data_IF_389883571511
#
_entry.id   IF_389883571511
#
_cell.length_a   1.000
_cell.length_b   1.000
_cell.length_c   1.000
_cell.angle_alpha   90.00
_cell.angle_beta   90.00
_cell.angle_gamma   90.00
#
_symmetry.space_group_name_H-M   'P 1'
#
loop_
_entity.id
_entity.type
_entity.pdbx_description
1 polymer ?
#
# COMPACT_ATOMS: atom_id res chain seq x y z
N UNK A 1 1.93 -15.13 17.32
CA UNK A 1 1.82 -15.80 15.75
C UNK A 1 3.23 -15.76 15.46
N UNK A 2 3.54 -17.65 14.86
CA UNK A 2 4.93 -17.91 14.44
C UNK A 2 4.59 -17.52 13.19
N UNK A 3 5.17 -16.41 12.49
CA UNK A 3 5.51 -16.59 11.18
C UNK A 3 6.59 -17.97 10.59
N UNK A 4 5.94 -18.64 9.20
CA UNK A 4 6.67 -19.47 9.24
C UNK A 4 7.61 -18.94 8.23
N UNK A 5 8.88 -19.20 8.70
CA UNK A 5 10.52 -18.87 8.26
C UNK A 5 10.47 -18.68 6.45
N UNK A 6 9.57 -19.17 5.36
CA UNK A 6 9.28 -19.33 4.44
C UNK A 6 8.76 -17.97 3.94
N UNK A 7 7.79 -17.47 4.86
CA UNK A 7 7.08 -16.11 4.62
C UNK A 7 7.88 -14.96 4.96
N UNK A 8 8.79 -14.70 6.16
CA UNK A 8 9.70 -14.02 6.01
C UNK A 8 10.39 -13.56 5.53
N UNK A 9 11.15 -14.68 3.93
CA UNK A 9 11.90 -14.23 3.17
C UNK A 9 11.61 -13.79 2.54
N UNK A 10 10.04 -14.00 2.16
CA UNK A 10 9.19 -13.09 1.08
C UNK A 10 9.65 -11.83 1.07
N UNK A 11 9.49 -10.64 2.22
CA UNK A 11 8.96 -9.84 2.86
C UNK A 11 10.48 -9.53 2.37
N UNK A 12 11.54 -9.84 3.09
CA UNK A 12 12.79 -9.43 3.11
C UNK A 12 13.40 -9.36 1.36
N UNK A 13 13.07 -10.49 1.06
CA UNK A 13 13.16 -10.49 -0.68
C UNK A 13 13.09 -9.02 -0.84
N UNK A 14 11.41 -8.30 -1.04
CA UNK A 14 10.89 -7.49 -1.60
C UNK A 14 11.73 -6.04 -1.26
N UNK A 15 12.45 -6.02 0.19
CA UNK A 15 13.23 -4.96 0.71
C UNK A 15 14.71 -4.36 0.13
N UNK A 16 15.15 -6.32 0.06
CA UNK A 16 16.33 -6.36 -0.62
C UNK A 16 16.72 -5.78 -2.12
N UNK A 17 15.61 -6.25 -2.70
CA UNK A 17 15.66 -5.79 -4.27
C UNK A 17 15.21 -4.34 -4.63
N UNK A 18 14.74 -3.73 -3.98
CA UNK A 18 14.73 -2.07 -4.25
C UNK A 18 15.78 -1.31 -3.48
N UNK A 19 16.60 -2.07 -2.50
CA UNK A 19 17.90 -1.42 -1.73
C UNK A 19 19.04 -1.95 -3.28
N UNK A 20 19.07 -2.20 -4.09
CA UNK A 20 19.93 -3.01 -4.54
C UNK A 20 20.09 -2.83 -6.46
N UNK A 21 18.69 -1.96 -6.79
CA UNK A 21 19.04 -1.68 -8.00
C UNK A 21 19.73 -0.40 -8.83
N UNK A 22 20.73 -0.41 -8.84
CA UNK A 22 21.80 0.46 -9.65
C UNK A 22 21.20 1.28 -10.43
N UNK A 23 20.62 0.83 -11.85
CA UNK A 23 19.98 1.79 -12.53
C UNK A 23 19.14 2.84 -12.23
N UNK A 24 18.46 3.12 -10.97
CA UNK A 24 17.78 3.42 -10.06
C UNK A 24 18.40 5.06 -9.96
N UNK A 25 19.52 4.68 -9.12
CA UNK A 25 20.95 5.37 -8.78
C UNK A 25 21.54 6.53 -9.92
N UNK A 26 21.33 5.35 -10.88
CA UNK A 26 22.14 6.45 -12.49
C UNK A 26 21.15 7.50 -12.75
N UNK A 27 19.90 7.12 -12.69
CA UNK A 27 19.08 8.05 -13.78
C UNK A 27 18.02 9.64 -12.87
N UNK A 28 18.70 9.39 -11.32
CA UNK A 28 18.43 10.58 -10.87
C UNK A 28 19.71 11.49 -10.93
N UNK A 29 20.94 10.73 -11.23
CA UNK A 29 22.61 11.33 -11.19
C UNK A 29 22.66 12.17 -12.30
N UNK A 30 21.76 12.10 -13.22
CA UNK A 30 21.66 12.61 -14.57
C UNK A 30 20.58 14.08 -15.03
N UNK A 31 20.15 14.36 -14.33
CA UNK A 31 19.23 15.62 -14.21
C UNK A 31 19.76 16.65 -13.77
N UNK A 32 20.86 17.26 -13.69
CA UNK A 32 20.98 19.04 -13.14
C UNK A 32 21.67 19.46 -14.34
N UNK A 33 22.00 20.74 -14.90
CA UNK A 33 22.77 21.14 -16.24
C UNK A 33 23.27 22.41 -15.34
N UNK A 34 24.27 22.71 -15.50
CA UNK A 34 24.47 24.24 -16.37
C UNK A 34 26.05 24.47 -16.70
N UNK A 35 26.16 25.54 -17.92
CA UNK A 35 26.83 26.24 -18.07
C UNK A 35 28.83 26.03 -18.34
N UNK A 36 29.09 25.91 -19.42
CA UNK A 36 29.94 27.54 -19.84
C UNK A 36 31.15 27.35 -19.33
N UNK A 37 32.34 27.01 -20.09
CA UNK A 37 33.79 27.92 -20.01
C UNK A 37 34.49 27.57 -21.43
N UNK A 38 34.44 28.95 -21.89
CA UNK A 38 35.40 29.11 -22.43
C UNK A 38 37.30 29.60 -21.96
N UNK A 39 38.02 29.18 -22.92
CA UNK A 39 39.40 29.24 -22.51
C UNK A 39 39.88 30.26 -21.40
N UNK A 40 41.24 30.12 -21.06
CA UNK A 40 41.89 31.21 -19.88
C UNK A 40 43.17 31.66 -20.86
N UNK A 41 43.07 32.99 -20.32
CA UNK A 41 44.45 33.51 -20.30
C UNK A 41 45.01 34.35 -18.92
N UNK A 42 46.00 34.35 -18.92
CA UNK A 42 46.56 35.58 -17.72
C UNK A 42 47.28 35.08 -16.29
N UNK A 43 48.24 34.42 -15.97
CA UNK A 43 49.18 34.67 -14.99
C UNK A 43 49.18 35.46 -13.74
N UNK A 44 49.61 34.92 -12.53
CA UNK A 44 50.86 35.06 -11.95
C UNK A 44 50.80 33.66 -10.65
N UNK A 45 52.24 33.19 -10.85
CA UNK A 45 52.37 32.54 -9.83
C UNK A 45 52.50 33.02 -8.25
N UNK A 46 52.82 32.36 -7.66
CA UNK A 46 53.59 31.91 -6.08
C UNK A 46 52.22 32.58 -5.32
N UNK A 47 52.15 31.74 -3.97
CA UNK A 47 51.16 31.65 -3.27
C UNK A 47 49.43 30.73 -3.18
N UNK A 48 49.59 30.04 -4.18
CA UNK A 48 48.76 28.73 -4.65
C UNK A 48 48.58 27.31 -3.83
N UNK A 49 49.34 27.30 -4.00
CA UNK A 49 49.90 25.60 -3.73
C UNK A 49 49.87 25.06 -2.05
N UNK A 50 49.75 26.02 -1.28
CA UNK A 50 49.70 25.29 0.13
C UNK A 50 48.28 25.35 0.60
N UNK A 51 47.67 26.89 -0.17
CA UNK A 51 45.81 26.69 0.42
C UNK A 51 45.36 26.07 -0.41
N UNK A 52 45.46 26.01 -1.55
CA UNK A 52 45.00 24.73 -2.36
C UNK A 52 45.07 23.28 -1.80
N UNK A 53 46.11 22.22 -1.22
CA UNK A 53 46.23 21.54 -0.62
C UNK A 53 45.73 21.28 0.85
N UNK A 54 45.26 22.62 1.58
CA UNK A 54 44.85 22.68 2.89
C UNK A 54 42.99 22.51 2.07
N UNK A 55 42.39 23.29 1.31
CA UNK A 55 41.64 22.91 1.05
C UNK A 55 41.02 21.81 0.11
N UNK A 56 41.66 21.11 -0.42
CA UNK A 56 41.85 19.39 -1.22
C UNK A 56 42.04 18.63 0.34
N UNK A 57 42.42 18.44 1.07
CA UNK A 57 42.44 18.07 2.49
C UNK A 57 41.16 17.82 3.19
N UNK A 58 40.74 19.02 3.17
CA UNK A 58 38.82 19.49 4.10
C UNK A 58 38.05 18.70 3.15
N UNK A 59 38.33 19.26 1.97
CA UNK A 59 37.44 18.60 1.01
C UNK A 59 36.64 16.89 0.99
N UNK A 60 38.18 16.40 1.25
CA UNK A 60 38.50 14.95 1.44
C UNK A 60 37.70 14.79 2.69
N UNK A 61 38.04 15.01 3.42
CA UNK A 61 38.17 14.92 4.96
C UNK A 61 36.59 14.56 4.93
N UNK A 62 36.07 16.08 4.63
CA UNK A 62 34.33 15.96 4.81
C UNK A 62 33.36 15.34 3.88
N UNK A 63 33.96 15.05 2.73
CA UNK A 63 33.80 13.78 2.41
C UNK A 63 33.62 12.76 2.09
N UNK A 64 34.69 12.13 3.16
CA UNK A 64 34.68 10.75 3.71
C UNK A 64 33.76 11.21 5.19
N UNK A 65 34.07 11.93 5.57
CA UNK A 65 32.80 12.13 6.73
C UNK A 65 31.10 12.38 6.65
N UNK A 66 31.42 12.68 5.16
CA UNK A 66 29.90 12.84 4.78
C UNK A 66 29.38 11.45 4.52
N UNK A 67 30.35 10.40 4.00
CA UNK A 67 30.21 9.40 3.09
C UNK A 67 30.21 8.41 3.97
N UNK A 68 30.78 8.45 5.54
CA UNK A 68 30.57 6.88 6.10
C UNK A 68 29.63 7.77 7.10
N UNK A 69 28.76 9.04 7.47
CA UNK A 69 27.55 9.16 7.97
C UNK A 69 26.40 8.36 6.75
N UNK A 70 26.58 8.49 5.16
CA UNK A 70 25.54 8.29 4.43
C UNK A 70 25.51 6.76 4.84
N UNK A 71 26.93 6.16 5.14
CA UNK A 71 26.69 4.58 4.81
C UNK A 71 25.92 4.27 6.11
N UNK A 72 25.98 4.89 7.55
CA UNK A 72 25.73 4.59 8.44
C UNK A 72 24.55 4.73 8.51
N UNK A 73 23.87 5.45 7.84
CA UNK A 73 22.13 6.32 7.84
C UNK A 73 21.43 4.65 6.82
N UNK A 74 22.35 4.60 5.91
CA UNK A 74 21.71 3.47 4.91
C UNK A 74 21.64 2.05 6.07
N UNK A 75 22.77 1.73 6.40
CA UNK A 75 22.68 0.51 7.32
C UNK A 75 21.72 0.74 8.66
N UNK A 76 21.71 2.09 9.28
CA UNK A 76 20.81 2.22 9.81
C UNK A 76 19.00 1.86 9.53
N UNK A 77 18.88 2.55 8.45
CA UNK A 77 17.63 2.28 7.56
C UNK A 77 17.60 0.97 6.59
N UNK A 78 18.42 0.27 6.35
CA UNK A 78 18.31 -1.57 6.27
C UNK A 78 17.78 -2.19 7.52
N UNK A 79 18.06 -1.57 8.78
CA UNK A 79 18.37 -2.15 10.05
C UNK A 79 16.40 -1.96 10.25
N UNK A 80 16.11 -0.64 10.32
CA UNK A 80 14.94 -0.15 10.78
C UNK A 80 13.73 -1.03 9.63
N UNK A 81 14.16 -0.57 7.95
CA UNK A 81 13.47 -1.51 7.00
C UNK A 81 13.82 -2.88 7.50
N UNK A 82 14.17 -3.45 8.42
CA UNK A 82 14.11 -5.07 8.29
C UNK A 82 12.64 -5.81 9.46
N UNK A 83 12.18 -4.93 9.93
CA UNK A 83 11.46 -5.45 11.14
C UNK A 83 9.70 -5.14 10.94
N UNK A 84 8.78 -5.72 11.16
CA UNK A 84 7.92 -5.60 11.63
C UNK A 84 7.51 -5.20 13.25
N UNK A 85 8.46 -5.55 13.98
CA UNK A 85 8.94 -4.64 15.27
C UNK A 85 8.64 -3.47 15.02
N UNK A 86 9.58 -2.60 14.21
CA UNK A 86 9.58 -1.02 14.46
C UNK A 86 8.08 -0.59 14.44
N UNK A 87 7.60 -0.93 13.24
CA UNK A 87 6.21 -0.10 13.26
C UNK A 87 5.36 -0.40 14.61
N UNK A 88 5.26 -1.90 15.34
CA UNK A 88 4.64 -2.08 16.29
C UNK A 88 5.73 -1.07 17.52
N UNK A 89 6.88 -1.61 17.68
CA UNK A 89 7.63 -0.75 18.57
C UNK A 89 7.50 1.08 18.66
N UNK A 90 7.11 1.42 17.52
CA UNK A 90 6.51 2.91 17.33
C UNK A 90 4.82 3.20 17.52
N UNK A 91 4.10 2.34 17.07
CA UNK A 91 2.88 2.24 17.60
C UNK A 91 2.58 2.21 18.92
N UNK A 92 3.44 1.30 19.36
CA UNK A 92 3.34 1.31 21.23
C UNK A 92 3.93 2.57 21.69
N UNK A 93 5.01 3.06 20.95
CA UNK A 93 5.87 4.12 22.00
C UNK A 93 5.19 5.68 21.32
N UNK A 94 4.18 5.65 20.24
CA UNK A 94 3.15 6.74 19.94
C UNK A 94 1.98 6.24 20.54
N UNK A 95 1.58 5.95 21.50
CA UNK A 95 0.03 5.45 22.30
C UNK A 95 -0.70 5.26 21.24
N UNK A 96 -0.20 4.38 19.63
CA UNK A 96 -1.45 4.62 18.70
C UNK A 96 -2.60 3.46 19.12
N UNK A 97 -3.50 4.17 18.70
CA UNK A 97 -4.52 2.54 19.06
C UNK A 97 -4.33 1.72 18.28
N UNK A 98 -4.62 0.41 18.63
CA UNK A 98 -4.64 -0.43 17.78
C UNK A 98 -4.89 -0.94 16.70
N UNK A 99 -5.19 -1.71 15.71
CA UNK A 99 -5.42 -2.27 14.52
C UNK A 99 -7.03 -2.13 15.04
N UNK A 100 -7.45 -3.23 15.86
CA UNK A 100 -8.85 -3.29 16.43
C UNK A 100 -9.51 -1.85 17.11
N UNK A 101 -8.75 -1.73 18.05
CA UNK A 101 -9.49 0.09 18.39
C UNK A 101 -9.94 1.09 16.70
N UNK A 102 -9.20 0.97 16.09
CA UNK A 102 -9.19 1.84 14.79
C UNK A 102 -10.39 1.13 14.10
N UNK A 103 -10.15 0.17 13.93
CA UNK A 103 -11.83 -0.50 12.97
C UNK A 103 -13.44 -0.70 13.90
N UNK A 104 -12.76 -0.75 14.83
CA UNK A 104 -13.95 -0.86 16.26
C UNK A 104 -14.74 0.85 15.97
N UNK A 105 -13.54 1.80 15.81
CA UNK A 105 -14.40 3.30 16.01
C UNK A 105 -14.71 3.45 14.47
N UNK A 106 -14.50 2.86 13.72
CA UNK A 106 -14.74 3.29 12.50
C UNK A 106 -15.96 3.09 12.26
N UNK A 107 -16.68 1.71 12.15
CA UNK A 107 -18.11 1.16 12.73
C UNK A 107 -18.28 0.39 12.80
N UNK A 108 -17.97 -0.02 14.60
CA UNK A 108 -17.86 -1.15 15.25
C UNK A 108 -17.48 -2.45 14.35
N UNK A 109 -16.73 -2.13 13.80
CA UNK A 109 -16.58 -3.63 13.34
C UNK A 109 -15.38 -4.66 14.10
N UNK A 110 -15.53 -5.94 13.90
CA UNK A 110 -14.89 -7.57 14.69
C UNK A 110 -14.04 -7.31 13.41
N UNK A 111 -12.48 -6.97 14.32
CA UNK A 111 -11.05 -6.90 13.68
C UNK A 111 -11.12 -8.30 13.27
N UNK A 112 -11.03 -9.33 14.25
CA UNK A 112 -10.82 -10.84 14.50
C UNK A 112 -11.68 -11.57 13.03
N UNK A 113 -13.09 -10.93 13.19
CA UNK A 113 -14.07 -11.70 11.81
C UNK A 113 -13.50 -11.33 10.50
N UNK A 114 -13.00 -9.73 10.32
CA UNK A 114 -12.38 -9.48 9.01
C UNK A 114 -10.95 -10.15 8.66
N UNK A 115 -10.08 -9.98 9.92
CA UNK A 115 -9.48 -11.13 9.64
C UNK A 115 -9.13 -12.11 9.11
N UNK A 116 -10.10 -13.05 9.89
CA UNK A 116 -10.27 -14.34 8.95
C UNK A 116 -11.26 -14.42 8.13
N UNK A 117 -11.93 -13.47 7.45
CA UNK A 117 -12.52 -13.73 6.02
C UNK A 117 -11.82 -13.08 5.00
N UNK A 118 -10.69 -12.15 5.48
CA UNK A 118 -9.75 -11.89 4.67
C UNK A 118 -8.64 -13.07 3.98
N UNK A 119 -8.33 -13.72 5.05
CA UNK A 119 -7.50 -14.48 4.83
C UNK A 119 -8.35 -16.13 3.75
N UNK A 120 -9.42 -16.06 4.60
CA UNK A 120 -10.82 -17.11 4.19
C UNK A 120 -10.25 -16.78 2.30
N UNK A 121 -10.37 -15.34 1.72
CA UNK A 121 -10.64 -14.91 0.85
C UNK A 121 -9.18 -15.11 -0.21
N UNK A 122 -8.19 -14.79 0.64
CA UNK A 122 -6.44 -15.73 -0.04
C UNK A 122 -6.25 -17.02 0.05
N UNK A 123 -6.75 -17.50 0.68
CA UNK A 123 -7.25 -18.85 1.17
C UNK A 123 -7.77 -20.06 -0.50
N UNK A 124 -9.12 -19.22 -0.09
CA UNK A 124 -10.10 -19.58 -1.28
C UNK A 124 -10.38 -18.79 -2.43
N UNK A 125 -9.85 -18.14 -2.87
CA UNK A 125 -9.96 -16.72 -4.10
C UNK A 125 -10.71 -17.76 -5.15
N UNK A 126 -11.88 -16.62 -5.51
CA UNK A 126 -13.08 -17.22 -6.46
C UNK A 126 -13.67 -18.83 -6.42
N UNK A 127 -13.27 -19.22 -5.39
CA UNK A 127 -14.17 -20.53 -5.02
C UNK A 127 -15.24 -20.49 -4.53
N UNK A 128 -16.25 -20.99 -5.71
CA UNK A 128 -18.00 -20.81 -5.14
C UNK A 128 -18.07 -21.30 -3.66
N UNK A 129 -18.57 -20.75 -3.05
CA UNK A 129 -19.01 -21.00 -1.73
C UNK A 129 -18.16 -21.17 -0.35
N UNK A 130 -16.67 -20.81 -0.84
CA UNK A 130 -15.86 -20.68 0.33
C UNK A 130 -15.11 -19.67 0.79
N UNK A 131 -15.21 -18.73 -1.11
CA UNK A 131 -14.90 -16.81 -1.38
C UNK A 131 -15.61 -16.72 -0.41
N UNK A 132 -15.59 -15.76 0.46
CA UNK A 132 -16.67 -14.70 1.09
C UNK A 132 -16.69 -13.41 0.31
N UNK A 133 -15.46 -13.22 -0.93
CA UNK A 133 -16.03 -12.15 -1.85
C UNK A 133 -16.27 -12.75 -2.81
N UNK A 134 -16.64 -13.54 -3.38
CA UNK A 134 -17.16 -14.17 -4.41
C UNK A 134 -18.51 -14.60 -4.39
N UNK A 135 -19.20 -13.68 -5.29
CA UNK A 135 -20.48 -13.51 -5.73
C UNK A 135 -20.82 -15.02 -6.45
N UNK A 136 -20.76 -15.81 -6.21
CA UNK A 136 -21.09 -17.17 -7.10
C UNK A 136 -21.34 -17.43 -8.52
N UNK A 137 -20.58 -16.62 -9.14
CA UNK A 137 -20.76 -16.57 -10.25
C UNK A 137 -21.79 -15.20 -11.13
N UNK A 138 -22.60 -14.98 -10.03
CA UNK A 138 -23.28 -13.78 -10.76
C UNK A 138 -22.44 -12.30 -10.48
N UNK A 139 -22.63 -11.61 -12.16
CA UNK A 139 -21.60 -10.31 -11.76
C UNK A 139 -22.08 -9.08 -11.60
N UNK A 140 -23.56 -9.16 -11.24
CA UNK A 140 -24.70 -8.14 -11.18
C UNK A 140 -23.86 -7.44 -9.43
N UNK A 141 -23.81 -6.12 -9.73
CA UNK A 141 -22.74 -5.12 -8.96
C UNK A 141 -23.39 -5.34 -7.77
N UNK A 142 -24.96 -4.75 -7.93
CA UNK A 142 -25.96 -4.50 -6.90
C UNK A 142 -26.11 -5.80 -5.97
N UNK A 143 -26.75 -6.71 -6.35
CA UNK A 143 -26.65 -8.02 -5.59
C UNK A 143 -24.95 -9.21 -5.22
N UNK A 144 -24.40 -8.06 -5.50
CA UNK A 144 -23.07 -8.52 -5.24
C UNK A 144 -22.61 -7.70 -3.70
N UNK A 145 -22.41 -6.77 -3.94
CA UNK A 145 -22.84 -5.66 -3.36
C UNK A 145 -23.42 -6.02 -2.36
N UNK A 146 -24.33 -6.31 -1.91
CA UNK A 146 -25.72 -6.76 -1.39
C UNK A 146 -25.21 -8.04 -0.21
N UNK A 147 -24.67 -8.60 -1.15
CA UNK A 147 -23.63 -10.04 -0.76
C UNK A 147 -22.65 -9.77 0.23
N UNK A 148 -21.55 -8.67 -0.42
CA UNK A 148 -20.66 -8.53 0.42
C UNK A 148 -20.88 -7.84 1.53
N UNK A 149 -21.76 -6.79 1.52
CA UNK A 149 -22.73 -6.23 2.89
C UNK A 149 -22.88 -7.10 3.81
N UNK A 150 -23.50 -7.98 3.35
CA UNK A 150 -23.87 -8.88 4.49
C UNK A 150 -23.15 -9.76 4.89
N UNK A 151 -21.96 -10.26 4.47
CA UNK A 151 -20.52 -10.88 4.69
C UNK A 151 -19.58 -10.38 5.98
N UNK A 152 -19.78 -9.05 6.17
CA UNK A 152 -19.03 -8.12 6.57
C UNK A 152 -19.70 -7.09 7.87
N UNK A 153 -21.07 -7.43 7.34
CA UNK A 153 -21.92 -6.47 7.84
C UNK A 153 -22.89 -7.02 8.85
N UNK A 154 -23.23 -7.13 9.98
CA UNK A 154 -24.17 -7.72 11.23
C UNK A 154 -25.70 -6.04 11.28
N UNK A 155 -26.90 -7.02 11.30
CA UNK A 155 -27.83 -6.32 11.43
C UNK A 155 -27.61 -5.44 13.00
N UNK A 156 -26.94 -6.01 13.65
CA UNK A 156 -26.37 -5.26 15.11
C UNK A 156 -26.40 -3.90 15.10
N UNK A 157 -24.95 -3.61 13.86
CA UNK A 157 -23.81 -2.65 13.90
C UNK A 157 -24.86 -1.97 12.73
N UNK A 158 -25.73 -2.06 12.21
CA UNK A 158 -26.72 -1.00 11.61
C UNK A 158 -27.07 0.33 12.42
N UNK A 159 -28.03 -0.86 13.56
CA UNK A 159 -28.35 -0.53 14.46
C UNK A 159 -28.03 -0.01 15.69
N UNK A 160 -27.06 0.06 15.91
CA UNK A 160 -25.42 0.91 16.81
C UNK A 160 -25.35 2.01 16.26
N UNK A 161 -25.03 2.27 14.61
CA UNK A 161 -24.96 3.44 13.95
C UNK A 161 -25.41 3.91 13.77
N UNK A 162 -27.24 3.92 13.66
CA UNK A 162 -28.51 4.19 13.67
C UNK A 162 -28.12 5.00 15.09
N UNK A 163 -28.71 4.63 16.09
CA UNK A 163 -28.57 4.87 17.42
C UNK A 163 -27.79 5.82 17.93
N UNK A 164 -26.29 5.44 17.20
CA UNK A 164 -25.61 6.71 17.86
C UNK A 164 -25.46 7.91 16.73
N UNK A 165 -26.24 7.92 15.92
CA UNK A 165 -26.55 8.63 14.47
C UNK A 165 -27.67 9.82 15.72
N UNK A 166 -28.71 9.08 16.19
CA UNK A 166 -29.66 9.89 16.92
C UNK A 166 -29.18 10.32 18.30
N UNK A 167 -28.27 10.10 18.98
CA UNK A 167 -27.50 10.75 20.46
C UNK A 167 -27.18 11.75 19.95
N UNK A 168 -26.00 11.65 18.42
CA UNK A 168 -25.24 13.11 18.38
C UNK A 168 -26.37 14.00 17.94
N UNK A 169 -27.39 13.81 17.36
CA UNK A 169 -28.42 14.78 16.54
C UNK A 169 -29.26 15.09 17.98
N UNK A 170 -29.23 14.29 19.66
CA UNK A 170 -29.88 15.23 20.74
C UNK A 170 -29.05 16.03 20.98
N UNK A 171 -27.95 15.67 20.86
CA UNK A 171 -26.72 16.82 21.47
C UNK A 171 -26.16 17.83 20.65
N UNK A 172 -27.37 18.08 19.37
CA UNK A 172 -27.49 19.47 18.90
C UNK A 172 -26.53 19.22 17.51
N UNK A 173 -25.95 17.89 16.90
CA UNK A 173 -25.58 17.97 15.40
C UNK A 173 -26.17 18.06 14.39
N UNK A 174 -25.88 18.47 13.93
CA UNK A 174 -26.90 18.98 12.72
C UNK A 174 -26.91 17.92 11.51
N UNK A 175 -28.57 17.50 11.23
CA UNK A 175 -28.98 16.91 10.08
C UNK A 175 -28.30 16.00 8.86
N UNK A 176 -27.87 17.15 8.64
CA UNK A 176 -26.86 17.57 7.25
C UNK A 176 -25.53 16.68 7.03
N UNK A 177 -24.80 16.76 8.55
CA UNK A 177 -23.30 16.60 9.03
C UNK A 177 -23.70 15.15 9.24
N UNK A 178 -24.54 14.71 9.87
CA UNK A 178 -24.49 13.31 10.53
C UNK A 178 -25.41 12.57 8.96
N UNK A 179 -25.88 12.74 8.20
CA UNK A 179 -25.93 12.04 6.33
C UNK A 179 -25.02 12.04 6.33
N UNK A 180 -24.18 12.89 5.88
CA UNK A 180 -22.57 12.94 5.39
C UNK A 180 -21.73 12.10 6.00
N UNK A 181 -21.51 12.42 7.19
CA UNK A 181 -20.46 11.41 8.00
C UNK A 181 -20.89 10.48 8.11
N UNK A 182 -22.31 10.26 9.00
CA UNK A 182 -22.77 8.63 9.92
C UNK A 182 -23.33 7.97 8.33
N UNK A 183 -23.44 8.47 7.58
CA UNK A 183 -24.37 7.41 6.48
C UNK A 183 -23.64 7.18 5.09
N UNK A 184 -23.06 8.63 4.31
CA UNK A 184 -22.75 8.28 2.90
C UNK A 184 -21.44 8.21 2.91
N UNK A 185 -20.43 8.77 3.75
CA UNK A 185 -19.19 8.15 3.54
C UNK A 185 -18.88 6.96 4.04
N UNK A 186 -19.65 6.31 4.97
CA UNK A 186 -19.00 5.17 5.53
C UNK A 186 -19.64 4.28 4.23
N UNK A 187 -20.86 4.65 3.93
CA UNK A 187 -21.43 3.48 2.87
C UNK A 187 -20.45 3.80 1.18
N UNK A 188 -20.09 5.19 0.92
CA UNK A 188 -19.30 5.16 -0.12
C UNK A 188 -17.42 4.95 0.18
N UNK A 189 -17.50 4.52 1.31
CA UNK A 189 -16.04 3.72 1.19
C UNK A 189 -16.19 2.21 1.42
N UNK A 190 -17.25 1.42 1.68
CA UNK A 190 -17.25 0.58 1.80
C UNK A 190 -17.77 -0.14 0.19
N UNK A 191 -18.30 0.75 -0.70
CA UNK A 191 -18.55 0.24 -2.35
C UNK A 191 -17.47 0.57 -2.68
N UNK A 192 -16.51 1.90 -2.52
CA UNK A 192 -15.22 2.01 -3.15
C UNK A 192 -14.47 0.25 -2.73
N UNK A 193 -14.30 0.02 -1.72
CA UNK A 193 -13.17 -1.12 -1.31
C UNK A 193 -14.06 -2.26 -2.33
N UNK A 194 -15.22 -2.52 -1.77
CA UNK A 194 -15.87 -3.47 -2.18
C UNK A 194 -15.82 -3.86 -4.43
N UNK A 195 -15.98 -2.05 -5.00
CA UNK A 195 -15.49 -1.92 -5.75
C UNK A 195 -14.08 -2.46 -6.84
N UNK A 196 -13.21 -1.75 -6.13
CA UNK A 196 -11.83 -1.71 -6.58
C UNK A 196 -11.23 -2.93 -5.99
N UNK A 197 -11.84 -3.47 -4.73
CA UNK A 197 -10.66 -4.61 -4.09
C UNK A 197 -11.10 -6.03 -4.01
N UNK A 198 -12.76 -6.05 -4.68
CA UNK A 198 -13.51 -7.09 -5.04
C UNK A 198 -13.72 -7.24 -6.25
N UNK A 199 -15.07 -6.67 -6.64
CA UNK A 199 -15.69 -6.50 -7.65
C UNK A 199 -14.99 -6.74 -9.29
N UNK A 200 -14.33 -5.89 -9.42
CA UNK A 200 -13.34 -5.56 -10.95
C UNK A 200 -12.10 -6.48 -10.68
N UNK A 201 -11.43 -6.83 -9.73
CA UNK A 201 -10.88 -7.88 -9.66
C UNK A 201 -11.02 -9.34 -9.82
N UNK A 202 -11.90 -9.24 -9.60
CA UNK A 202 -12.91 -11.00 -9.77
C UNK A 202 -13.78 -10.65 -10.61
N UNK A 203 -14.32 -9.97 -11.27
CA UNK A 203 -15.35 -10.00 -11.84
C UNK A 203 -14.49 -10.76 -12.92
N UNK A 204 -15.72 -12.19 -13.51
CA UNK A 204 -14.98 -13.07 -14.31
C UNK A 204 -15.57 -12.47 -16.18
N UNK A 205 -14.39 -12.49 -17.10
CA UNK A 205 -14.60 -11.73 -18.09
C UNK A 205 -15.92 -12.05 -18.82
N UNK A 206 -16.75 -11.38 -19.77
CA UNK A 206 -17.36 -11.79 -20.63
C UNK A 206 -17.52 -13.19 -21.85
N UNK A 207 -18.29 -14.17 -21.48
CA UNK A 207 -17.87 -15.02 -22.56
C UNK A 207 -17.42 -16.63 -21.88
N UNK A 208 -16.93 -16.30 -20.50
CA UNK A 208 -16.05 -17.61 -20.09
C UNK A 208 -16.86 -18.10 -19.25
N UNK A 209 -18.30 -17.85 -19.08
CA UNK A 209 -19.30 -17.97 -18.52
C UNK A 209 -20.09 -19.08 -19.10
N UNK A 210 -19.59 -19.39 -20.21
CA UNK A 210 -20.78 -20.35 -21.32
C UNK A 210 -20.55 -21.47 -21.31
N UNK A 211 -19.30 -22.27 -20.70
CA UNK A 211 -18.94 -23.62 -20.86
C UNK A 211 -18.26 -24.66 -19.47
N UNK A 212 -19.30 -25.02 -18.63
CA UNK A 212 -18.88 -26.47 -17.82
C UNK A 212 -17.68 -26.16 -16.86
N UNK A 213 -17.64 -24.80 -16.27
CA UNK A 213 -16.83 -25.41 -15.16
C UNK A 213 -17.67 -24.28 -13.88
N UNK A 214 -17.66 -24.72 -12.59
CA UNK A 214 -17.77 -23.61 -11.27
C UNK A 214 -16.76 -22.42 -12.27
N UNK A 215 -16.83 -21.25 -12.12
CA UNK A 215 -15.90 -20.34 -12.51
C UNK A 215 -14.40 -20.22 -11.59
N UNK A 216 -13.73 -21.23 -10.98
CA UNK A 216 -12.64 -20.69 -9.88
C UNK A 216 -11.76 -19.77 -10.68
N UNK A 217 -11.94 -18.65 -9.72
CA UNK A 217 -10.48 -17.27 -10.29
C UNK A 217 -9.87 -16.93 -9.12
N UNK A 218 -8.74 -18.53 -9.66
CA UNK A 218 -7.37 -18.23 -8.57
C UNK A 218 -7.11 -17.07 -8.66
N UNK A 219 -6.11 -16.71 -7.65
CA UNK A 219 -5.84 -15.59 -6.83
C UNK A 219 -4.56 -14.79 -8.23
N UNK A 220 -4.43 -15.57 -9.13
CA UNK A 220 -3.25 -14.92 -10.01
C UNK A 220 -3.78 -14.59 -11.66
N UNK A 221 -5.17 -14.54 -11.59
CA UNK A 221 -6.54 -13.92 -12.48
C UNK A 221 -6.84 -13.26 -11.93
N UNK A 222 -6.53 -12.51 -10.71
CA UNK A 222 -7.00 -11.16 -10.39
C UNK A 222 -6.34 -10.58 -11.17
N UNK A 223 -7.41 -9.20 -11.50
CA UNK A 223 -7.25 -8.14 -12.36
C UNK A 223 -6.48 -7.09 -11.06
N UNK A 224 -5.44 -6.05 -12.38
CA UNK A 224 -4.29 -5.49 -10.98
C UNK A 224 -4.39 -4.02 -12.14
N UNK A 225 -4.80 -2.58 -11.64
CA UNK A 225 -5.38 -1.71 -12.04
C UNK A 225 -3.63 -1.11 -12.61
N UNK A 226 -3.42 -0.75 -14.10
CA UNK A 226 -2.52 0.38 -14.57
C UNK A 226 -2.28 1.58 -14.30
N UNK A 227 -3.07 1.83 -13.30
CA UNK A 227 -2.91 3.94 -12.79
C UNK A 227 -1.60 3.35 -12.40
N UNK A 228 -1.09 5.02 -12.73
CA UNK A 228 -0.35 5.21 -12.11
C UNK A 228 -0.23 5.47 -10.24
N UNK A 229 1.12 5.23 -9.56
CA UNK A 229 0.97 5.49 -8.20
C UNK A 229 -0.27 6.00 -7.45
N UNK A 230 0.03 7.66 -7.56
CA UNK A 230 -1.29 8.26 -7.68
C UNK A 230 -2.36 8.39 -7.91
N UNK A 231 -2.89 7.90 -8.72
CA UNK A 231 -4.18 7.47 -9.08
C UNK A 231 -4.71 6.46 -8.06
N UNK A 232 -3.78 4.90 -7.80
CA UNK A 232 -4.07 4.10 -7.22
C UNK A 232 -4.61 4.65 -5.97
N UNK A 233 -3.23 4.92 -5.25
CA UNK A 233 -3.50 5.65 -4.16
C UNK A 233 -4.86 6.40 -3.74
N UNK A 234 -5.75 7.63 -4.49
CA UNK A 234 -6.54 7.78 -4.81
C UNK A 234 -7.95 6.80 -5.23
N UNK A 235 -7.37 6.04 -5.40
CA UNK A 235 -8.98 5.18 -5.98
C UNK A 235 -9.00 4.10 -5.26
N UNK A 236 -8.19 3.37 -4.24
CA UNK A 236 -8.47 3.07 -3.31
C UNK A 236 -7.43 1.88 -2.24
N UNK A 237 -6.33 3.07 -1.99
CA UNK A 237 -4.71 2.85 -1.36
C UNK A 237 -4.08 1.77 -1.90
N UNK A 238 -4.10 1.96 -3.07
CA UNK A 238 -3.44 0.87 -4.06
C UNK A 238 -4.25 -0.46 -4.00
N UNK A 239 -5.37 -0.82 -3.32
CA UNK A 239 -6.07 -2.09 -2.91
C UNK A 239 -6.55 -2.80 -4.56
N UNK A 240 -6.47 -1.54 -5.56
CA UNK A 240 -6.55 -1.91 -6.78
C UNK A 240 -5.40 -2.75 -7.40
N UNK A 241 -4.49 -2.91 -6.99
CA UNK A 241 -3.10 -3.26 -7.23
C UNK A 241 -3.18 -5.15 -7.04
N UNK A 242 -4.59 -5.52 -6.67
CA UNK A 242 -5.47 -6.56 -6.10
C UNK A 242 -4.29 -7.95 -6.16
N UNK A 243 -3.64 -7.98 -7.62
CA UNK A 243 -3.06 -9.70 -7.98
C UNK A 243 -1.36 -9.16 -6.80
N UNK A 244 -1.15 -7.95 -6.86
CA UNK A 244 0.34 -7.70 -5.99
C UNK A 244 -0.14 -7.46 -4.81
N UNK A 245 -1.12 -7.60 -4.29
CA UNK A 245 -2.13 -7.52 -2.94
C UNK A 245 -2.04 -9.38 -2.83
N UNK A 246 -2.53 -10.21 -3.71
CA UNK A 246 -2.61 -11.76 -3.21
C UNK A 246 -1.47 -12.39 -3.06
N UNK A 247 -0.49 -11.86 -4.12
CA UNK A 247 1.31 -12.48 -4.39
C UNK A 247 1.83 -11.91 -2.83
N UNK A 248 2.02 -10.47 -2.02
CA UNK A 248 2.40 -10.63 -0.94
C UNK A 248 1.13 -9.55 0.31
N UNK A 249 0.43 -11.05 0.32
CA UNK A 249 -1.02 -10.68 1.73
C UNK A 249 0.01 -9.80 2.67
N UNK A 250 0.99 -9.48 3.03
CA UNK A 250 1.38 -8.98 4.33
C UNK A 250 1.66 -7.92 4.24
N UNK A 251 2.10 -7.10 2.45
CA UNK A 251 2.22 -5.86 2.22
C UNK A 251 1.68 -4.86 2.49
N UNK A 252 1.81 -3.94 3.76
CA UNK A 252 0.79 -2.92 3.60
C UNK A 252 0.57 -2.22 2.34
N UNK A 253 -0.54 -1.30 2.23
CA UNK A 253 -1.11 -0.63 1.00
C UNK A 253 0.00 0.47 0.41
N UNK A 254 0.69 0.92 1.29
CA UNK A 254 2.04 1.55 1.05
C UNK A 254 3.16 1.15 0.09
N UNK A 255 3.23 -0.50 0.67
CA UNK A 255 4.33 -1.42 -0.23
C UNK A 255 3.88 -1.32 -1.79
N UNK A 256 2.49 -1.74 -1.87
CA UNK A 256 2.08 -2.74 -3.05
C UNK A 256 2.83 -2.15 -4.30
N UNK A 257 2.89 -0.75 -4.60
CA UNK A 257 4.00 0.20 -5.73
C UNK A 257 5.40 -0.49 -5.78
N UNK A 258 5.92 -0.92 -5.03
CA UNK A 258 6.96 -1.65 -4.78
C UNK A 258 7.28 -3.20 -5.00
N UNK A 259 5.94 -3.70 -4.64
CA UNK A 259 5.63 -5.13 -5.16
C UNK A 259 5.23 -4.98 -6.27
N UNK A 260 4.92 -3.96 -7.18
CA UNK A 260 4.33 -4.21 -8.84
C UNK A 260 5.68 -4.17 -9.57
N UNK A 261 6.66 -3.30 -8.83
CA UNK A 261 8.05 -2.82 -9.64
C UNK A 261 8.88 -4.34 -9.84
N UNK A 262 8.67 -5.16 -8.53
CA UNK A 262 9.34 -6.17 -8.37
C UNK A 262 8.68 -7.38 -9.06
N UNK A 263 7.05 -7.17 -9.86
CA UNK A 263 6.70 -8.27 -10.40
C UNK A 263 6.76 -8.09 -11.63
N UNK A 264 7.79 -6.78 -12.03
CA UNK A 264 7.79 -6.79 -14.01
C UNK A 264 6.33 -6.23 -13.90
N UNK A 265 5.91 -6.27 -13.85
CA UNK A 265 4.25 -5.50 -14.40
C UNK A 265 4.31 -3.95 -14.10
N UNK A 266 5.32 -3.65 -14.52
CA UNK A 266 5.20 -1.93 -14.77
C UNK A 266 4.69 -1.13 -14.85
N UNK A 267 4.06 -0.09 -14.88
CA UNK A 267 3.27 0.77 -15.65
C UNK A 267 3.16 0.49 -17.28
N UNK A 268 2.33 0.35 -17.54
CA UNK A 268 1.79 0.74 -19.10
C UNK A 268 2.34 2.25 -19.44
N UNK A 269 3.18 2.40 -19.89
CA UNK A 269 3.16 3.88 -20.30
C UNK A 269 1.64 4.18 -20.88
N UNK A 270 1.05 5.29 -20.43
CA UNK A 270 -0.23 5.94 -21.06
C UNK A 270 -0.18 6.17 -22.48
#
# INVERSE_FOLDING_TARGET
MHLHASQRAQVNTCRSTASNNKELKRLCASTWPVCTALNPRVSRRTDCHSTARRMQLAATVMLEQLTGSAEALKEKEKEVAGSSDVLRTWATQYSLPSEEVCISLYAWFDYNMLHRKHWEHHNHTGEVGKDPDFHRGNPGIVPWFASFMSSYMSMWQFARLAWWTVVMQLLGAPMANLLVFMAAAPILSAFRLFYFGTYMPHKPEPGAASGSSPAVMNWWKSRTSQASDLVSFLTCYHFDLHWEHHRWPFAPWWELPNCRRLSGRGLVPA
#
